data_IF_746015535478
#
_entry.id   IF_746015535478
#
_cell.length_a   1.000
_cell.length_b   1.000
_cell.length_c   1.000
_cell.angle_alpha   90.00
_cell.angle_beta   90.00
_cell.angle_gamma   90.00
#
_symmetry.space_group_name_H-M   'P 1'
#
loop_
_entity.id
_entity.type
_entity.pdbx_description
1 polymer ?
#
# COMPACT_ATOMS: atom_id res chain seq x y z
N UNK A 1 -9.46 -5.42 -3.81
CA UNK A 1 -10.69 -5.78 -3.39
C UNK A 1 -11.19 -7.63 -3.08
N UNK A 2 -12.24 -7.98 -3.01
CA UNK A 2 -12.50 -9.65 -2.60
C UNK A 2 -12.68 -9.77 -1.29
N UNK A 3 -13.82 -9.29 -1.04
CA UNK A 3 -14.01 -9.10 0.27
C UNK A 3 -15.95 -8.76 -0.12
N UNK A 4 -16.16 -9.28 -0.82
CA UNK A 4 -18.11 -9.08 -1.15
C UNK A 4 -18.46 -8.00 -0.69
N UNK A 5 -17.65 -6.56 -1.19
CA UNK A 5 -18.03 -5.02 -0.46
C UNK A 5 -19.11 -4.78 -1.22
N UNK A 6 -20.03 -3.68 -1.29
CA UNK A 6 -20.96 -3.03 -1.98
C UNK A 6 -20.22 -2.59 -3.21
N UNK A 7 -20.96 -1.96 -4.21
CA UNK A 7 -20.44 -1.18 -5.28
C UNK A 7 -19.80 -0.67 -5.19
N UNK A 8 -18.70 0.06 -5.96
CA UNK A 8 -17.57 1.22 -5.25
C UNK A 8 -16.17 1.10 -3.99
N UNK A 9 -16.29 -0.32 -3.97
CA UNK A 9 -15.32 -0.12 -2.52
C UNK A 9 -14.59 -1.57 -3.22
N UNK A 10 -13.95 -2.40 -3.90
CA UNK A 10 -13.57 -3.32 -4.28
C UNK A 10 -12.50 -2.91 -5.56
N UNK A 11 -12.52 -1.73 -6.19
CA UNK A 11 -11.99 -1.71 -7.67
C UNK A 11 -10.37 -1.48 -7.04
N UNK A 12 -9.85 -2.29 -8.51
CA UNK A 12 -8.26 -1.79 -8.23
C UNK A 12 -7.86 -0.88 -9.42
N UNK A 13 -7.86 0.62 -8.28
CA UNK A 13 -7.50 1.52 -9.70
C UNK A 13 -6.34 2.18 -9.91
N UNK A 14 -5.16 1.21 -8.92
CA UNK A 14 -3.86 1.36 -8.86
C UNK A 14 -3.02 1.79 -10.40
N UNK A 15 -3.68 1.24 -11.07
CA UNK A 15 -2.96 1.04 -12.91
C UNK A 15 -2.98 2.58 -13.32
N UNK A 16 -4.61 3.12 -13.30
CA UNK A 16 -4.58 4.42 -13.76
C UNK A 16 -3.65 5.21 -13.11
N UNK A 17 -3.32 5.03 -11.78
CA UNK A 17 -2.61 6.34 -11.06
C UNK A 17 -1.00 5.82 -11.30
N UNK A 18 -0.58 4.77 -12.30
CA UNK A 18 0.71 4.07 -12.14
C UNK A 18 1.35 4.90 -13.39
N UNK A 19 0.39 5.12 -14.21
CA UNK A 19 0.51 6.33 -15.38
C UNK A 19 1.21 7.44 -15.63
N UNK A 20 0.81 8.07 -14.06
CA UNK A 20 0.51 9.16 -14.23
C UNK A 20 2.28 9.31 -13.84
N UNK A 21 3.04 9.98 -14.94
CA UNK A 21 4.11 11.13 -14.30
C UNK A 21 4.43 11.63 -13.13
N UNK A 22 4.81 11.48 -12.35
CA UNK A 22 5.68 12.59 -11.03
C UNK A 22 4.65 11.62 -9.88
N UNK A 23 3.94 10.51 -9.73
CA UNK A 23 3.60 9.60 -8.98
C UNK A 23 4.06 8.59 -8.44
N UNK A 24 4.96 8.13 -7.24
CA UNK A 24 4.90 6.54 -6.86
C UNK A 24 3.78 5.94 -6.17
N UNK A 25 3.61 5.07 -6.88
CA UNK A 25 2.32 4.13 -6.82
C UNK A 25 2.60 3.07 -5.69
N UNK A 26 2.62 2.44 -4.76
CA UNK A 26 2.74 1.33 -4.00
C UNK A 26 1.31 0.78 -3.40
N UNK A 27 1.42 -0.61 -3.10
CA UNK A 27 0.68 -1.11 -2.48
C UNK A 27 1.44 -2.27 -1.67
N UNK A 28 1.13 -2.84 -0.39
CA UNK A 28 1.90 -3.12 0.99
C UNK A 28 1.64 -4.64 0.68
N UNK A 29 2.01 -5.99 0.59
CA UNK A 29 1.23 -7.40 0.62
C UNK A 29 1.42 -8.24 1.83
N UNK A 30 2.03 -7.79 2.90
CA UNK A 30 2.45 -8.16 4.33
C UNK A 30 2.64 -7.00 5.86
N UNK A 31 2.63 -7.40 6.91
CA UNK A 31 2.95 -6.36 7.65
C UNK A 31 4.04 -5.71 8.16
N UNK A 32 5.04 -6.27 7.20
CA UNK A 32 6.54 -5.58 7.05
C UNK A 32 6.40 -4.56 6.28
N UNK A 33 6.13 -5.10 5.26
CA UNK A 33 6.22 -4.22 3.87
C UNK A 33 5.51 -2.64 4.56
N UNK A 34 4.10 -2.92 4.99
CA UNK A 34 3.13 -1.78 5.66
C UNK A 34 3.85 -0.96 6.67
N UNK A 35 4.87 -1.75 7.34
CA UNK A 35 5.77 -0.83 8.19
C UNK A 35 6.67 0.29 7.54
N UNK A 36 7.57 -0.36 6.72
CA UNK A 36 8.34 0.38 6.18
C UNK A 36 8.03 0.98 4.86
N UNK A 37 7.14 0.48 3.78
CA UNK A 37 6.76 1.10 2.68
C UNK A 37 5.91 2.76 3.63
N UNK A 38 5.29 2.60 4.46
CA UNK A 38 4.53 3.41 4.68
C UNK A 38 5.48 5.12 5.10
N UNK A 39 6.59 4.76 6.18
CA UNK A 39 7.72 5.29 6.13
C UNK A 39 8.43 5.82 5.43
N UNK A 40 9.02 5.06 4.49
CA UNK A 40 9.72 5.74 2.78
C UNK A 40 8.42 6.61 2.29
N UNK A 41 7.28 6.31 2.65
CA UNK A 41 6.38 7.25 1.45
C UNK A 41 6.44 8.60 2.24
N UNK A 42 6.16 8.41 3.52
CA UNK A 42 6.24 9.86 4.38
C UNK A 42 7.74 10.66 4.27
N UNK A 43 8.43 9.84 4.11
CA UNK A 43 10.32 10.33 4.00
C UNK A 43 10.18 10.57 1.94
N UNK A 44 9.55 10.32 1.27
CA UNK A 44 9.83 10.78 0.10
C UNK A 44 9.44 12.18 -0.31
N UNK A 45 10.49 12.64 -0.87
CA UNK A 45 10.27 14.19 -1.55
C UNK A 45 8.79 14.17 -2.64
N UNK A 46 9.36 13.21 -3.23
CA UNK A 46 8.09 13.06 -4.87
C UNK A 46 6.50 12.28 -3.83
N UNK A 47 5.48 12.59 -4.16
CA UNK A 47 3.77 12.49 -4.03
C UNK A 47 3.58 10.94 -3.88
N UNK A 48 3.30 10.24 -2.77
CA UNK A 48 3.19 8.76 -2.83
C UNK A 48 1.69 8.32 -2.54
N UNK A 49 0.77 7.82 -3.45
CA UNK A 49 -0.47 6.95 -3.79
C UNK A 49 -0.21 5.64 -2.60
N UNK A 50 -0.62 5.24 -1.41
CA UNK A 50 -0.54 4.55 -0.74
C UNK A 50 -2.02 3.31 -0.72
N UNK A 51 -1.83 2.22 -1.90
CA UNK A 51 -2.96 1.55 -1.78
C UNK A 51 -3.13 -0.16 -0.83
N UNK A 52 -3.81 0.58 -0.01
CA UNK A 52 -4.08 -0.39 1.39
C UNK A 52 -4.97 -1.58 0.82
N UNK A 53 -4.53 -2.78 1.19
CA UNK A 53 -5.53 -3.98 0.59
C UNK A 53 -6.52 -4.13 1.92
N UNK A 54 -7.42 -3.90 1.68
CA UNK A 54 -8.68 -4.15 2.95
C UNK A 54 -8.43 -5.81 3.28
N UNK A 55 -8.49 -6.76 2.33
CA UNK A 55 -8.59 -7.73 2.54
C UNK A 55 -7.88 -8.31 3.41
N UNK A 56 -6.36 -8.03 3.29
CA UNK A 56 -5.39 -7.58 4.14
C UNK A 56 -5.30 -7.13 5.70
N UNK A 57 -6.27 -6.19 6.58
CA UNK A 57 -6.42 -5.30 7.12
C UNK A 57 -6.01 -6.43 8.58
N UNK A 58 -6.59 -7.69 8.47
CA UNK A 58 -6.59 -8.13 9.78
C UNK A 58 -5.49 -9.29 10.05
N UNK A 59 -4.65 -9.47 8.55
CA UNK A 59 -3.59 -9.87 8.92
C UNK A 59 -2.66 -9.47 9.57
N UNK A 60 -1.98 -10.86 10.21
CA UNK A 60 -0.58 -10.31 11.60
C UNK A 60 0.60 -10.66 10.89
N UNK A 61 1.58 -9.97 10.89
CA UNK A 61 3.03 -10.72 10.96
C UNK A 61 3.81 -10.18 11.56
N UNK A 62 5.27 -11.08 11.45
CA UNK A 62 6.23 -10.00 12.37
C UNK A 62 6.87 -8.95 11.92
N UNK A 63 7.24 -7.98 12.44
CA UNK A 63 7.57 -6.72 11.86
C UNK A 63 9.07 -6.29 12.90
N UNK A 64 10.20 -6.70 11.42
CA UNK A 64 11.72 -6.70 12.13
C UNK A 64 11.82 -5.05 11.56
N UNK A 65 11.91 -3.90 12.95
CA UNK A 65 11.73 -2.67 13.18
C UNK A 65 13.81 -2.20 12.76
N UNK A 66 14.19 -3.06 13.45
CA UNK A 66 15.59 -2.93 12.80
C UNK A 66 16.50 -3.00 11.68
N UNK A 67 15.74 -4.08 10.64
CA UNK A 67 16.02 -3.91 9.26
C UNK A 67 16.01 -3.00 8.20
N UNK A 68 17.21 -2.79 7.80
CA UNK A 68 17.42 -1.79 6.37
C UNK A 68 16.41 -2.24 5.68
N UNK A 69 15.26 -1.03 5.02
CA UNK A 69 14.42 -1.33 4.44
C UNK A 69 15.52 -0.96 3.06
#
# INVERSE_FOLDING_TARGET
>A
GGIGAVEHHSESPEALFAHVAGLKVVSPSNASDAYWMMQQAVQSDDPVIFFEPKRRYWDKGEVDTESIP
#
